data_IF_194088974391
#
_entry.id   IF_194088974391
#
_cell.length_a   1.000
_cell.length_b   1.000
_cell.length_c   1.000
_cell.angle_alpha   90.00
_cell.angle_beta   90.00
_cell.angle_gamma   90.00
#
_symmetry.space_group_name_H-M   'P 1'
#
loop_
_entity.id
_entity.type
_entity.pdbx_description
1 polymer ?
#
# COMPACT_ATOMS: atom_id res chain seq x y z
N UNK A 1 -13.32 -8.27 25.29
CA UNK A 1 -12.03 -9.23 25.64
C UNK A 1 -11.16 -8.13 25.59
N UNK A 2 -10.15 -7.92 26.99
CA UNK A 2 -9.16 -7.45 27.01
C UNK A 2 -7.80 -7.96 26.08
N UNK A 3 -7.37 -6.68 25.04
CA UNK A 3 -6.20 -7.50 23.92
C UNK A 3 -5.08 -7.76 24.98
N UNK A 4 -5.02 -8.75 23.68
CA UNK A 4 -3.65 -9.82 24.17
C UNK A 4 -2.40 -9.19 23.99
N UNK A 5 -2.18 -7.69 24.21
CA UNK A 5 -1.22 -7.21 23.39
C UNK A 5 0.61 -7.77 23.40
N UNK A 6 1.13 -8.57 24.50
CA UNK A 6 2.27 -8.82 24.40
C UNK A 6 2.57 -10.23 22.84
N UNK A 7 1.19 -11.15 22.91
CA UNK A 7 1.00 -12.15 21.80
C UNK A 7 1.36 -11.13 20.96
N UNK A 8 0.38 -10.20 20.59
CA UNK A 8 0.09 -9.25 19.16
C UNK A 8 1.41 -8.90 18.64
N UNK A 9 2.42 -8.19 19.64
CA UNK A 9 3.60 -7.46 19.62
C UNK A 9 4.80 -8.37 18.60
N UNK A 10 4.20 -10.17 19.76
CA UNK A 10 5.28 -11.26 19.01
C UNK A 10 4.67 -11.50 17.70
N UNK A 11 3.67 -11.76 17.07
CA UNK A 11 3.42 -12.38 16.48
C UNK A 11 3.70 -11.40 14.65
N UNK A 12 4.63 -12.40 14.24
CA UNK A 12 5.14 -11.72 13.02
C UNK A 12 4.07 -11.52 11.85
N UNK A 13 2.84 -12.33 11.52
CA UNK A 13 1.95 -11.68 10.60
C UNK A 13 1.51 -10.31 10.81
N UNK A 14 1.33 -9.94 12.34
CA UNK A 14 0.88 -8.62 12.61
C UNK A 14 1.58 -7.60 12.20
N UNK A 15 3.01 -7.55 12.31
CA UNK A 15 3.75 -7.06 12.00
C UNK A 15 3.88 -6.84 10.62
N UNK A 16 3.68 -8.03 9.87
CA UNK A 16 3.62 -7.89 8.26
C UNK A 16 2.72 -6.75 7.82
N UNK A 17 1.35 -6.91 8.11
CA UNK A 17 0.59 -5.77 8.32
C UNK A 17 0.48 -4.71 8.68
N UNK A 18 1.49 -4.34 9.94
CA UNK A 18 1.55 -3.19 10.01
C UNK A 18 2.47 -2.62 9.19
N UNK A 19 3.62 -3.21 8.70
CA UNK A 19 5.00 -2.43 7.98
C UNK A 19 4.49 -2.23 6.94
N UNK A 20 3.37 -3.40 5.94
CA UNK A 20 3.01 -3.66 4.54
C UNK A 20 2.06 -1.90 4.15
N UNK A 21 1.42 -2.06 5.38
CA UNK A 21 0.15 -0.61 5.66
C UNK A 21 0.92 0.43 5.83
N UNK A 22 2.55 0.85 6.40
CA UNK A 22 2.34 1.61 6.77
C UNK A 22 3.41 2.16 5.16
N UNK A 23 4.05 1.35 4.58
CA UNK A 23 4.29 1.50 3.25
C UNK A 23 3.73 1.85 2.16
N UNK A 24 2.84 1.02 2.52
CA UNK A 24 1.63 1.20 1.43
C UNK A 24 1.21 2.95 1.55
N UNK A 25 0.99 2.92 2.42
CA UNK A 25 0.23 4.64 2.75
C UNK A 25 1.50 5.45 2.28
N UNK A 26 2.39 5.51 3.31
CA UNK A 26 3.60 6.49 2.66
C UNK A 26 3.61 6.62 1.18
N UNK A 27 3.89 5.57 0.37
CA UNK A 27 4.07 5.73 -1.22
C UNK A 27 2.86 6.21 -1.31
N UNK A 28 1.74 5.96 -1.18
CA UNK A 28 -0.27 6.49 -1.80
C UNK A 28 -0.02 8.05 -1.14
N UNK A 29 0.61 8.41 -0.13
CA UNK A 29 0.16 9.77 -0.07
C UNK A 29 1.11 10.75 -0.65
N UNK A 30 2.51 10.27 -0.63
CA UNK A 30 3.23 10.67 -1.98
C UNK A 30 2.91 10.97 -2.94
N UNK A 31 2.41 10.22 -3.80
CA UNK A 31 1.58 10.42 -5.04
C UNK A 31 0.86 10.69 -4.96
N UNK A 32 -0.15 10.63 -4.28
CA UNK A 32 -1.48 11.64 -4.11
C UNK A 32 -1.29 12.88 -3.40
N UNK A 33 -0.30 13.36 -2.73
CA UNK A 33 -0.33 14.79 -2.44
C UNK A 33 0.98 15.99 -3.16
N UNK A 34 1.79 14.81 -3.88
CA UNK A 34 3.04 15.42 -4.51
C UNK A 34 2.80 15.48 -5.55
N UNK A 35 2.06 14.80 -7.04
CA UNK A 35 2.06 14.26 -8.44
C UNK A 35 1.10 16.01 -8.68
N UNK A 36 0.39 16.75 -8.00
CA UNK A 36 0.13 17.76 -8.54
C UNK A 36 1.64 18.77 -9.05
N UNK A 37 2.05 18.84 -8.02
CA UNK A 37 3.43 19.55 -7.54
C UNK A 37 4.34 19.07 -8.76
N UNK A 38 4.82 17.48 -9.24
CA UNK A 38 5.32 17.17 -9.48
C UNK A 38 5.22 17.20 -10.98
N UNK A 39 3.66 17.25 -11.56
CA UNK A 39 3.84 17.97 -13.28
C UNK A 39 3.27 19.06 -12.84
N UNK A 40 3.23 19.96 -12.68
CA UNK A 40 3.36 21.64 -12.35
C UNK A 40 4.88 21.52 -13.04
N UNK A 41 5.79 21.29 -11.52
CA UNK A 41 7.32 22.14 -12.02
C UNK A 41 7.71 21.46 -12.96
N UNK A 42 7.68 19.87 -13.02
CA UNK A 42 9.04 18.89 -14.34
C UNK A 42 8.05 19.26 -15.42
N UNK A 43 6.92 18.23 -15.41
CA UNK A 43 6.06 18.23 -16.64
C UNK A 43 5.47 19.74 -17.47
N UNK A 44 5.44 20.75 -16.85
CA UNK A 44 4.99 22.05 -16.96
C UNK A 44 3.33 22.32 -17.54
N UNK A 45 2.88 21.11 -16.81
CA UNK A 45 0.84 20.88 -17.62
C UNK A 45 0.19 21.58 -15.85
N UNK A 46 -1.01 22.03 -16.41
CA UNK A 46 -1.80 22.75 -15.35
C UNK A 46 -2.72 21.45 -15.29
N UNK A 47 -2.56 20.91 -14.60
CA UNK A 47 -3.96 20.05 -13.84
C UNK A 47 -5.43 20.30 -13.40
N UNK A 48 -5.07 21.59 -13.05
CA UNK A 48 -5.99 22.43 -12.59
C UNK A 48 -7.83 22.55 -14.01
N UNK A 49 -6.81 22.41 -15.22
CA UNK A 49 -7.97 22.42 -16.28
C UNK A 49 -8.76 21.27 -16.66
N UNK A 50 -8.12 19.76 -15.84
CA UNK A 50 -8.24 18.60 -16.56
C UNK A 50 -8.94 17.78 -15.05
N UNK A 51 -9.72 18.01 -14.27
CA UNK A 51 -10.52 17.63 -13.39
C UNK A 51 -10.75 16.14 -13.82
N UNK A 52 -11.26 15.56 -14.60
CA UNK A 52 -11.82 14.15 -15.06
C UNK A 52 -9.98 13.54 -15.12
N UNK A 53 -8.88 14.13 -15.80
CA UNK A 53 -7.58 13.34 -15.73
C UNK A 53 -7.54 12.74 -14.51
N UNK A 54 -7.41 14.45 -13.25
CA UNK A 54 -7.35 14.09 -12.06
C UNK A 54 -8.05 12.79 -10.94
N UNK A 55 -8.91 12.68 -11.33
CA UNK A 55 -10.39 11.82 -11.16
C UNK A 55 -9.81 10.33 -11.46
N UNK A 56 -9.16 9.91 -13.08
CA UNK A 56 -9.23 8.96 -13.01
C UNK A 56 -8.40 7.69 -12.22
N UNK A 57 -7.05 7.69 -11.88
CA UNK A 57 -6.50 7.26 -11.11
C UNK A 57 -7.65 6.90 -9.87
N UNK A 58 -8.33 7.18 -9.50
CA UNK A 58 -8.94 7.35 -8.30
C UNK A 58 -10.78 5.84 -8.72
N UNK A 59 -11.11 6.25 -9.73
CA UNK A 59 -11.95 5.61 -10.50
C UNK A 59 -11.24 4.22 -10.38
N UNK A 60 -10.11 3.77 -11.30
CA UNK A 60 -8.92 2.51 -11.52
C UNK A 60 -8.97 1.93 -10.30
N UNK A 61 -8.75 2.78 -9.17
CA UNK A 61 -8.23 2.12 -7.59
C UNK A 61 -9.23 1.41 -7.09
N UNK A 62 -10.71 2.18 -7.46
CA UNK A 62 -12.14 1.74 -6.91
C UNK A 62 -12.38 0.32 -7.76
N UNK A 63 -12.48 0.54 -9.23
CA UNK A 63 -12.87 -0.53 -9.86
C UNK A 63 -12.15 -1.98 -9.85
N UNK A 64 -10.27 -1.64 -9.64
CA UNK A 64 -9.74 -2.51 -9.26
C UNK A 64 -10.01 -3.27 -8.01
N UNK A 65 -10.35 -2.16 -6.50
CA UNK A 65 -10.63 -2.97 -5.48
C UNK A 65 -11.66 -4.15 -5.31
N UNK A 66 -12.73 -3.76 -6.28
CA UNK A 66 -14.01 -4.26 -6.82
C UNK A 66 -13.76 -5.58 -7.11
N UNK A 67 -12.82 -5.86 -7.94
CA UNK A 67 -12.58 -6.41 -9.19
C UNK A 67 -11.59 -7.91 -8.60
N UNK A 68 -10.37 -6.97 -7.48
CA UNK A 68 -9.54 -7.89 -6.97
C UNK A 68 -10.55 -8.43 -6.06
N UNK A 69 -11.34 -7.73 -5.07
CA UNK A 69 -12.30 -8.14 -4.11
C UNK A 69 -13.06 -9.71 -4.43
N UNK A 70 -13.76 -9.94 -5.87
CA UNK A 70 -14.16 -10.68 -6.12
C UNK A 70 -13.48 -11.60 -6.33
N UNK A 71 -12.56 -11.68 -7.60
CA UNK A 71 -11.37 -12.45 -7.66
C UNK A 71 -11.11 -13.31 -6.61
N UNK A 72 -10.40 -12.40 -5.62
CA UNK A 72 -9.73 -13.45 -4.28
C UNK A 72 -11.38 -13.65 -3.54
N UNK A 73 -12.19 -14.00 -3.59
CA UNK A 73 -12.83 -14.86 -3.08
C UNK A 73 -13.42 -15.74 -3.60
N UNK A 74 -13.33 -15.56 -5.22
CA UNK A 74 -13.78 -16.46 -5.85
C UNK A 74 -12.50 -17.26 -6.09
N UNK A 75 -11.62 -17.77 -5.95
CA UNK A 75 -10.38 -18.34 -5.75
C UNK A 75 -10.38 -18.92 -4.46
N UNK A 76 -10.85 -18.17 -3.36
CA UNK A 76 -10.39 -18.70 -2.49
C UNK A 76 -11.82 -19.95 -2.10
N UNK A 77 -13.16 -19.88 -2.64
CA UNK A 77 -14.09 -20.35 -2.77
C UNK A 77 -13.97 -21.75 -3.29
N UNK A 78 -12.97 -21.64 -4.81
CA UNK A 78 -12.74 -22.51 -5.55
C UNK A 78 -11.95 -23.40 -4.97
N UNK A 79 -11.32 -22.97 -3.76
CA UNK A 79 -10.69 -24.12 -3.28
C UNK A 79 -8.85 -24.32 -3.95
N UNK A 80 -8.77 -22.79 -4.79
CA UNK A 80 -7.90 -23.21 -5.62
C UNK A 80 -6.46 -22.15 -5.10
N UNK A 81 -6.79 -21.64 -4.35
CA UNK A 81 -5.78 -20.76 -3.62
C UNK A 81 -6.19 -20.69 -1.79
N UNK A 82 -5.00 -20.82 -1.34
CA UNK A 82 -5.58 -20.95 0.41
C UNK A 82 -5.85 -19.02 0.51
N UNK A 83 -6.19 -19.02 1.81
CA UNK A 83 -6.22 -17.46 2.53
C UNK A 83 -4.66 -16.69 2.30
N UNK A 84 -3.90 -17.94 3.07
CA UNK A 84 -2.78 -17.30 2.84
C UNK A 84 -1.83 -16.58 1.67
N UNK A 85 -1.98 -17.64 0.78
CA UNK A 85 -1.82 -17.67 -0.73
C UNK A 85 -2.39 -16.24 -1.29
N UNK A 86 -3.49 -15.97 -1.29
CA UNK A 86 -4.39 -15.30 -1.64
C UNK A 86 -4.01 -13.97 -1.37
N UNK A 87 -3.55 -14.06 0.13
CA UNK A 87 -3.41 -12.49 0.33
C UNK A 87 -1.94 -11.89 0.29
N UNK A 88 -0.75 -13.40 -0.07
CA UNK A 88 0.61 -12.60 -0.43
C UNK A 88 0.06 -12.26 -1.94
N UNK A 89 -0.23 -12.89 -2.33
CA UNK A 89 -0.72 -12.57 -3.99
C UNK A 89 -0.96 -11.28 -4.30
N UNK A 90 -2.44 -11.08 -3.56
CA UNK A 90 -2.67 -9.79 -3.89
C UNK A 90 -2.06 -8.68 -3.43
N UNK A 91 -1.83 -8.54 -2.24
CA UNK A 91 -0.57 -7.80 -1.83
C UNK A 91 0.66 -7.28 -2.43
N UNK A 92 1.37 -8.64 -2.92
CA UNK A 92 2.53 -8.66 -4.07
C UNK A 92 2.28 -7.69 -5.26
N UNK A 93 1.05 -8.06 -6.12
CA UNK A 93 0.60 -7.32 -6.67
C UNK A 93 -0.08 -6.04 -6.67
N UNK A 94 -0.52 -5.61 -5.42
CA UNK A 94 -1.13 -4.16 -4.75
C UNK A 94 0.10 -3.51 -4.55
N UNK A 95 1.12 -3.73 -4.13
CA UNK A 95 2.05 -2.78 -3.33
C UNK A 95 3.29 -2.92 -4.03
N UNK A 96 4.18 -4.29 -4.40
CA UNK A 96 5.05 -5.06 -5.16
C UNK A 96 4.78 -4.13 -6.27
N UNK A 97 4.23 -4.42 -7.38
CA UNK A 97 3.89 -4.02 -8.38
C UNK A 97 4.03 -2.40 -8.92
N UNK A 98 3.30 -1.08 -7.91
CA UNK A 98 3.28 -0.24 -8.27
C UNK A 98 4.81 0.25 -7.74
N UNK A 99 5.62 -0.40 -6.59
CA UNK A 99 7.38 -0.27 -6.15
C UNK A 99 7.98 -0.39 -7.65
N UNK A 100 7.93 -1.33 -8.37
CA UNK A 100 8.67 -1.30 -9.47
C UNK A 100 8.25 -0.35 -10.66
N UNK A 101 6.81 0.07 -10.61
CA UNK A 101 6.16 0.87 -11.60
C UNK A 101 6.95 2.35 -11.13
N UNK A 102 7.24 2.64 -9.91
CA UNK A 102 8.32 3.79 -9.50
C UNK A 102 9.86 3.68 -10.03
N UNK A 103 10.33 2.70 -9.81
CA UNK A 103 11.33 2.38 -10.81
C UNK A 103 11.54 2.66 -12.34
N UNK A 104 10.44 2.54 -13.11
CA UNK A 104 10.35 3.15 -14.13
C UNK A 104 9.74 3.97 -14.53
N UNK A 105 9.35 4.82 -13.16
CA UNK A 105 9.16 6.15 -13.28
C UNK A 105 10.54 7.53 -13.45
N UNK A 106 11.31 6.60 -12.41
CA UNK A 106 12.46 7.20 -12.50
C UNK A 106 13.24 7.00 -13.35
N UNK A 107 12.76 6.34 -14.66
CA UNK A 107 13.76 6.84 -15.85
C UNK A 107 12.69 7.02 -17.15
N UNK A 108 11.38 7.21 -17.18
CA UNK A 108 10.55 7.43 -18.18
C UNK A 108 9.62 8.86 -17.59
N UNK A 109 9.49 9.32 -16.43
CA UNK A 109 9.43 10.32 -15.76
C UNK A 109 9.45 11.85 -16.65
N UNK A 110 10.19 12.05 -17.42
CA UNK A 110 10.35 13.65 -17.99
C UNK A 110 9.23 13.49 -19.13
N UNK A 111 8.83 12.36 -19.53
CA UNK A 111 7.84 12.20 -20.70
C UNK A 111 6.57 12.45 -20.00
N UNK A 112 5.42 13.26 -20.56
CA UNK A 112 4.48 13.44 -19.36
C UNK A 112 3.61 12.85 -19.81
N UNK A 113 3.24 12.00 -21.01
CA UNK A 113 2.18 11.16 -21.11
C UNK A 113 2.65 9.64 -20.35
N UNK A 114 3.63 9.37 -20.16
CA UNK A 114 4.11 8.13 -19.48
C UNK A 114 4.04 7.74 -18.12
N UNK A 115 4.38 9.57 -17.37
CA UNK A 115 4.41 9.55 -16.33
C UNK A 115 3.02 9.36 -15.63
N UNK A 116 1.71 9.96 -16.52
CA UNK A 116 0.51 10.14 -15.80
C UNK A 116 -0.25 8.66 -16.21
N UNK A 117 0.17 8.04 -16.96
CA UNK A 117 -0.03 6.52 -17.49
C UNK A 117 0.48 5.66 -16.00
N UNK A 118 1.76 5.90 -15.68
CA UNK A 118 2.45 5.13 -15.12
C UNK A 118 1.52 5.51 -13.27
N UNK A 119 1.36 6.94 -12.95
CA UNK A 119 0.83 6.64 -12.12
C UNK A 119 -0.60 6.44 -11.79
N UNK A 120 -1.05 6.64 -12.70
CA UNK A 120 -2.94 6.22 -13.00
C UNK A 120 -3.01 4.83 -12.33
N UNK A 121 -2.00 4.15 -13.41
CA UNK A 121 -1.96 2.56 -13.41
C UNK A 121 -1.64 2.00 -12.15
N UNK A 122 -0.47 2.82 -11.27
CA UNK A 122 0.30 2.43 -9.69
C UNK A 122 -0.96 2.70 -9.30
N UNK A 123 -1.26 4.14 -9.26
CA UNK A 123 -2.78 3.89 -8.13
C UNK A 123 -4.28 3.18 -8.47
N UNK A 124 -4.28 2.56 -9.49
CA UNK A 124 -5.08 2.03 -9.94
C UNK A 124 -5.33 0.47 -9.36
N UNK A 125 -3.69 -0.17 -9.70
CA UNK A 125 -3.07 -1.52 -9.04
C UNK A 125 -3.31 -1.32 -7.73
N UNK A 126 -2.60 -0.12 -7.11
CA UNK A 126 -2.72 -0.53 -5.54
C UNK A 126 -4.12 -0.34 -5.05
N UNK A 127 -5.33 -0.47 -5.79
CA UNK A 127 -7.01 -0.85 -5.26
C UNK A 127 -6.95 -2.61 -4.93
N UNK A 128 -5.99 -3.21 -5.22
CA UNK A 128 -6.38 -4.27 -4.60
C UNK A 128 -5.65 -4.54 -3.30
N UNK A 129 -5.16 -4.24 -2.59
CA UNK A 129 -4.85 -3.74 -1.19
C UNK A 129 -6.09 -4.58 -0.51
N UNK A 130 -7.15 -4.37 -0.85
CA UNK A 130 -8.51 -4.40 -0.18
C UNK A 130 -8.56 -6.22 0.10
N UNK A 131 -8.58 -6.92 -1.59
CA UNK A 131 -8.16 -8.26 -1.40
C UNK A 131 -6.62 -8.57 -0.71
N UNK A 132 -5.92 -8.21 -0.31
CA UNK A 132 -4.51 -8.48 -0.09
C UNK A 132 -4.31 -8.01 1.63
N UNK A 133 -3.67 -7.42 1.95
CA UNK A 133 -3.13 -7.31 3.24
C UNK A 133 -4.25 -6.76 4.52
N UNK A 134 -5.12 -5.69 3.80
CA UNK A 134 -5.88 -4.98 4.69
C UNK A 134 -7.43 -6.24 5.02
N UNK A 135 -7.52 -7.18 4.03
CA UNK A 135 -8.32 -8.11 4.71
C UNK A 135 -7.65 -8.98 5.82
N UNK A 136 -6.85 -9.11 5.82
CA UNK A 136 -5.99 -10.22 6.55
C UNK A 136 -5.65 -10.08 8.04
N UNK A 137 -6.44 -8.89 8.46
CA UNK A 137 -6.73 -8.76 9.92
C UNK A 137 -7.68 -9.34 10.62
N UNK A 138 -8.97 -9.59 9.45
CA UNK A 138 -9.96 -10.25 9.99
C UNK A 138 -9.79 -11.67 9.55
N UNK A 139 -8.68 -12.40 8.83
CA UNK A 139 -8.77 -14.18 8.67
C UNK A 139 -7.83 -13.91 9.63
N UNK A 140 -6.64 -13.36 10.13
CA UNK A 140 -5.80 -13.90 11.67
C UNK A 140 -6.41 -13.43 12.81
N UNK A 141 -7.26 -12.19 13.13
CA UNK A 141 -7.95 -12.40 14.31
C UNK A 141 -8.81 -11.39 14.69
N UNK A 142 -10.48 -12.13 13.74
CA UNK A 142 -11.01 -11.14 13.81
C UNK A 142 -12.11 -10.84 14.92
N UNK A 143 -11.94 -10.58 16.54
CA UNK A 143 -11.71 -10.32 17.99
C UNK A 143 -11.15 -9.04 17.71
N UNK A 144 -9.83 -8.96 17.38
CA UNK A 144 -9.31 -8.05 17.69
C UNK A 144 -8.22 -7.58 15.81
N UNK A 145 -9.22 -7.12 14.90
CA UNK A 145 -8.67 -6.95 13.68
C UNK A 145 -8.69 -5.57 13.73
N UNK A 146 -9.63 -4.60 14.68
CA UNK A 146 -9.73 -2.99 14.88
C UNK A 146 -8.40 -2.76 15.63
N UNK A 147 -7.95 -3.52 16.41
CA UNK A 147 -6.99 -3.02 17.14
C UNK A 147 -5.78 -3.14 16.63
N UNK A 148 -5.39 -4.29 15.32
CA UNK A 148 -4.20 -4.67 14.83
C UNK A 148 -4.08 -3.44 13.92
N UNK A 149 -5.16 -3.46 12.92
CA UNK A 149 -5.72 -1.73 12.43
C UNK A 149 -5.56 -0.68 12.96
N UNK A 150 -5.88 -0.28 14.10
CA UNK A 150 -5.65 0.91 15.02
C UNK A 150 -4.25 1.13 15.01
N UNK A 151 -3.37 -0.03 15.65
CA UNK A 151 -1.85 0.11 15.43
C UNK A 151 -1.12 0.31 13.79
N UNK A 152 -1.49 -0.03 13.18
CA UNK A 152 -0.92 0.43 11.72
C UNK A 152 -1.46 1.34 11.54
N UNK A 153 -2.69 2.20 11.42
CA UNK A 153 -2.85 3.71 11.35
C UNK A 153 -2.22 4.35 11.78
N UNK A 154 -1.89 4.15 13.48
CA UNK A 154 -1.31 4.89 13.58
C UNK A 154 0.25 5.44 13.44
N UNK A 155 0.95 3.84 13.32
CA UNK A 155 2.38 4.20 12.67
C UNK A 155 1.84 4.91 11.32
N UNK A 156 1.15 4.34 10.40
CA UNK A 156 1.22 5.30 8.80
C UNK A 156 0.95 6.53 9.35
N UNK A 157 -0.22 7.00 10.17
CA UNK A 157 0.08 8.23 10.64
C UNK A 157 1.74 9.48 9.80
N UNK A 158 2.37 8.80 10.88
CA UNK A 158 3.84 9.16 10.77
C UNK A 158 4.14 9.03 9.49
N UNK A 159 3.97 8.36 8.29
CA UNK A 159 4.65 7.83 7.04
C UNK A 159 3.87 8.97 6.19
N UNK A 160 2.48 9.65 6.74
CA UNK A 160 2.43 11.04 5.76
C UNK A 160 2.62 12.36 5.69
N UNK A 161 3.05 12.43 7.37
CA UNK A 161 3.70 13.46 7.44
C UNK A 161 5.46 13.42 6.92
N UNK A 162 6.39 12.68 7.31
CA UNK A 162 7.69 12.02 6.46
C UNK A 162 7.41 12.11 5.10
N UNK A 163 6.48 11.54 4.56
CA UNK A 163 6.24 11.52 3.07
C UNK A 163 6.74 13.18 2.58
N UNK A 164 5.78 13.96 3.08
CA UNK A 164 5.82 14.92 2.89
C UNK A 164 6.59 16.11 3.14
N UNK A 165 7.65 15.88 4.07
CA UNK A 165 8.85 16.24 4.54
C UNK A 165 9.60 16.05 3.64
N UNK A 166 9.82 14.53 3.31
CA UNK A 166 10.98 14.12 2.21
C UNK A 166 11.15 14.73 1.20
N UNK A 167 9.50 14.98 0.56
CA UNK A 167 9.67 15.49 -0.85
C UNK A 167 10.16 17.06 -0.59
N UNK A 168 9.71 17.69 0.53
CA UNK A 168 9.69 19.16 0.55
C UNK A 168 11.28 19.49 0.52
N UNK A 169 12.23 18.26 1.41
CA UNK A 169 13.68 18.46 1.90
C UNK A 169 14.01 18.20 0.72
N UNK A 170 14.16 17.50 -0.72
CA UNK A 170 14.86 17.11 -1.53
C UNK A 170 14.17 18.05 -2.94
N UNK A 171 13.49 18.80 -2.36
CA UNK A 171 12.94 19.28 -3.74
C UNK A 171 13.38 21.28 -3.73
N UNK A 172 13.21 21.09 -2.18
CA UNK A 172 13.39 22.70 -1.72
C UNK A 172 14.84 23.71 -2.65
N UNK A 173 15.31 23.24 -2.61
CA UNK A 173 16.92 24.29 -3.01
C UNK A 173 16.36 24.10 -4.77
N UNK A 174 16.23 22.60 -5.03
CA UNK A 174 16.13 22.97 -7.15
C UNK A 174 15.05 21.72 -7.00
N UNK A 175 14.14 22.45 -7.68
CA UNK A 175 12.92 21.53 -8.10
C UNK A 175 13.15 20.63 -9.54
N UNK A 176 14.23 19.60 -9.73
CA UNK A 176 14.61 18.81 -10.69
C UNK A 176 14.21 17.77 -11.18
N UNK A 177 14.44 17.38 -12.43
CA UNK A 177 13.91 15.62 -12.27
C UNK A 177 14.78 14.81 -11.90
N UNK A 178 15.98 15.17 -11.45
CA UNK A 178 17.32 14.30 -10.55
C UNK A 178 16.62 14.18 -9.13
N UNK A 179 15.95 15.05 -8.35
CA UNK A 179 15.43 15.17 -7.36
C UNK A 179 14.25 14.16 -7.45
N UNK A 180 13.93 14.63 -8.06
CA UNK A 180 12.35 13.85 -8.60
C UNK A 180 12.95 12.06 -8.28
N UNK A 181 14.02 11.94 -9.02
CA UNK A 181 14.45 10.59 -9.34
C UNK A 181 14.01 9.82 -8.25
N UNK A 182 15.18 11.12 -7.31
CA UNK A 182 15.41 10.18 -5.71
C UNK A 182 14.43 9.58 -5.34
N UNK A 183 13.15 10.56 -5.39
CA UNK A 183 12.03 10.42 -4.59
C UNK A 183 11.37 8.92 -5.09
N UNK A 184 11.30 8.87 -6.37
CA UNK A 184 10.79 7.66 -7.10
C UNK A 184 11.62 6.37 -6.44
N UNK A 185 12.84 6.31 -6.28
CA UNK A 185 13.99 5.38 -5.85
C UNK A 185 13.18 4.79 -4.31
N UNK A 186 13.08 6.24 -3.59
CA UNK A 186 12.80 5.90 -2.36
C UNK A 186 11.37 5.22 -2.13
N UNK A 187 10.48 5.86 -3.12
CA UNK A 187 9.48 4.87 -3.03
C UNK A 187 9.24 3.64 -3.56
N UNK A 188 9.74 3.33 -4.38
CA UNK A 188 9.99 2.01 -5.06
C UNK A 188 10.62 1.11 -3.82
N UNK A 189 11.94 1.06 -3.48
CA UNK A 189 12.46 0.22 -1.76
C UNK A 189 11.60 0.27 -0.72
N UNK A 190 10.51 1.54 -0.71
CA UNK A 190 9.99 1.72 0.58
C UNK A 190 8.63 0.58 0.29
N UNK A 191 8.06 0.64 -1.53
CA UNK A 191 6.51 0.02 -1.46
C UNK A 191 7.33 -1.51 -1.44
N UNK A 192 8.24 -2.21 -2.06
CA UNK A 192 9.37 -3.92 -2.38
C UNK A 192 9.13 -3.86 -1.26
N UNK A 193 10.04 -3.43 -0.17
CA UNK A 193 9.90 -3.51 1.39
C UNK A 193 8.75 -4.15 2.30
N UNK A 194 8.24 -3.43 1.63
CA UNK A 194 6.67 -3.72 2.36
C UNK A 194 6.04 -5.00 1.93
N UNK A 195 6.35 -4.75 0.60
CA UNK A 195 5.26 -6.31 -0.39
C UNK A 195 6.14 -7.54 0.31
N UNK A 196 7.71 -7.38 -0.07
CA UNK A 196 8.73 -8.26 0.83
C UNK A 196 8.05 -9.00 2.19
N UNK A 197 7.82 -7.96 2.44
CA UNK A 197 7.90 -8.36 4.51
C UNK A 197 6.57 -9.13 4.60
N UNK A 198 5.65 -8.28 3.65
CA UNK A 198 4.20 -9.47 3.92
C UNK A 198 4.16 -10.84 3.14
N UNK A 199 4.94 -10.71 2.03
CA UNK A 199 5.14 -12.57 1.25
C UNK A 199 5.97 -12.71 2.27
N UNK A 200 6.78 -12.54 2.73
CA UNK A 200 7.41 -13.55 3.76
C UNK A 200 6.79 -13.83 4.86
N UNK A 201 6.42 -12.81 5.93
CA UNK A 201 6.02 -12.47 6.89
C UNK A 201 4.62 -13.32 7.45
N UNK A 202 3.10 -12.64 6.16
CA UNK A 202 1.96 -12.83 6.31
C UNK A 202 1.36 -14.22 6.48
N UNK A 203 0.51 -14.44 7.19
CA UNK A 203 -0.24 -15.45 7.47
C UNK A 203 -1.68 -15.26 7.19
N UNK A 204 -2.42 -16.40 6.52
CA UNK A 204 -4.06 -16.10 6.53
C UNK A 204 -4.78 -16.73 7.52
N UNK A 205 -3.99 -17.60 8.55
CA UNK A 205 -4.26 -18.87 9.65
C UNK A 205 -4.39 -17.99 10.68
N UNK A 206 -5.79 -18.50 11.56
CA UNK A 206 -6.22 -17.96 12.53
C UNK A 206 -5.17 -17.81 13.98
N UNK A 207 -5.08 -16.52 14.43
CA UNK A 207 -3.82 -16.94 15.31
C UNK A 207 -4.64 -17.52 16.77
N UNK A 208 -4.00 -18.25 17.50
CA UNK A 208 -4.04 -18.55 18.73
C UNK A 208 -4.56 -17.64 19.97
N UNK A 209 -3.74 -16.18 20.08
CA UNK A 209 -3.99 -15.29 20.82
C UNK A 209 -5.37 -14.51 20.00
N UNK A 210 -6.20 -15.47 19.39
CA UNK A 210 -7.69 -14.61 18.92
C UNK A 210 -8.72 -15.02 19.93
N UNK A 211 -8.75 -16.34 20.51
CA UNK A 211 -9.65 -16.87 21.30
C UNK A 211 -8.87 -16.68 22.58
N UNK A 212 -9.80 -16.77 23.71
CA UNK A 212 -9.36 -16.92 24.86
C UNK A 212 -9.17 -18.14 25.53
N UNK A 213 -7.85 -18.51 25.92
CA UNK A 213 -7.17 -19.44 27.17
C UNK A 213 -9.05 -20.51 27.38
N UNK A 214 -9.09 -21.75 26.70
CA UNK A 214 -10.13 -22.43 27.69
C UNK A 214 -9.78 -22.55 28.91
N UNK A 215 -11.12 -22.22 29.97
CA UNK A 215 -10.81 -22.38 31.56
C UNK A 215 -10.28 -23.56 31.89
N UNK A 216 -9.18 -23.70 32.22
CA UNK A 216 -8.55 -24.59 33.19
C UNK A 216 -9.52 -25.58 33.84
N UNK A 217 -9.78 -26.28 33.66
CA UNK A 217 -10.75 -27.10 34.13
C UNK A 217 -9.89 -28.06 35.14
#
# INVERSE_FOLDING_TARGET
>A
MPAPWRAMLRSAPVWAIIITHGASVFGYFTVVNQLPSYIESILHFNIKHNGLLSSLPYLGKYLCALASSVLADSLRRSGRLSTTAARKLFTGFAVGLPGVMMIVQAFLGHDRVWSIAIFTLALTINGAVTAGYLGNGLDIAPNFSGTIFGMANTLSSFGGWLSTFMVGELTHENNTYEQWQIVFYILAGTYLLGALCFVTLGSGDLQPWNSPAPPCT
#
